data_IF_099108708003
#
_entry.id   IF_099108708003
#
_cell.length_a   1.000
_cell.length_b   1.000
_cell.length_c   1.000
_cell.angle_alpha   90.00
_cell.angle_beta   90.00
_cell.angle_gamma   90.00
#
_symmetry.space_group_name_H-M   'P 1'
#
loop_
_entity.id
_entity.type
_entity.pdbx_description
1 polymer ?
#
# COMPACT_ATOMS: atom_id res chain seq x y z
N UNK A 1 -3.97 -0.76 -7.24
CA UNK A 1 -3.08 -0.91 -6.21
C UNK A 1 -2.35 -2.35 -6.58
N UNK A 2 -0.71 -2.64 -6.17
CA UNK A 2 0.08 -3.66 -6.19
C UNK A 2 0.84 -3.83 -5.20
N UNK A 3 1.22 -4.70 -4.04
CA UNK A 3 1.85 -4.86 -3.66
C UNK A 3 2.98 -6.16 -3.15
N UNK A 4 3.63 -6.23 -1.85
CA UNK A 4 4.19 -7.37 -1.41
C UNK A 4 3.42 -8.84 -0.92
N UNK A 5 2.15 -8.48 -0.23
CA UNK A 5 1.40 -9.13 0.32
C UNK A 5 0.79 -10.12 -0.21
N UNK A 6 0.61 -10.06 -1.93
CA UNK A 6 0.75 -11.47 -3.09
C UNK A 6 1.40 -11.35 -3.89
N UNK A 7 2.91 -11.11 -3.27
CA UNK A 7 4.19 -11.23 -4.36
C UNK A 7 4.24 -10.41 -5.70
N UNK A 8 3.44 -9.48 -5.36
CA UNK A 8 3.06 -8.55 -6.66
C UNK A 8 2.40 -8.98 -8.06
N UNK A 9 1.59 -10.61 -7.71
CA UNK A 9 0.82 -10.90 -8.64
C UNK A 9 -0.73 -10.79 -9.04
N UNK A 10 -1.02 -9.98 -7.73
CA UNK A 10 -2.43 -8.81 -8.30
C UNK A 10 -2.35 -7.60 -8.47
N UNK A 11 -3.68 -7.77 -8.98
CA UNK A 11 -3.56 -6.08 -9.23
C UNK A 11 -5.17 -5.75 -8.32
N UNK A 12 -5.24 -4.65 -7.55
CA UNK A 12 -6.78 -4.45 -6.90
C UNK A 12 -6.84 -3.49 -7.60
N UNK A 13 -7.95 -3.40 -7.90
CA UNK A 13 -8.90 -2.19 -8.25
C UNK A 13 -9.67 -1.40 -7.43
N UNK A 14 -9.52 -0.11 -7.02
CA UNK A 14 -9.63 0.87 -5.75
C UNK A 14 -10.66 1.72 -6.38
N UNK A 15 -11.79 2.21 -5.79
CA UNK A 15 -12.57 3.64 -6.38
C UNK A 15 -12.28 4.36 -5.44
N UNK A 16 -12.34 5.69 -5.65
CA UNK A 16 -12.38 6.97 -4.57
C UNK A 16 -13.66 6.53 -3.95
N UNK A 17 -13.61 7.28 -2.26
CA UNK A 17 -14.40 7.87 -1.65
C UNK A 17 -15.39 8.99 -2.49
N UNK A 18 -16.43 9.65 -1.87
CA UNK A 18 -17.09 10.90 -1.87
C UNK A 18 -15.87 11.98 -2.15
N UNK A 19 -14.94 11.94 -0.95
CA UNK A 19 -13.77 13.05 -0.60
C UNK A 19 -12.95 12.59 -1.80
N UNK A 20 -12.58 11.90 -2.54
CA UNK A 20 -11.85 11.68 -4.08
C UNK A 20 -10.79 10.55 -2.87
N UNK A 21 -10.37 10.03 -2.14
CA UNK A 21 -9.83 9.30 -1.47
C UNK A 21 -9.88 8.17 -1.58
N UNK A 22 -8.64 7.32 -2.41
CA UNK A 22 -9.06 6.05 -2.48
C UNK A 22 -8.20 5.25 -1.25
N UNK A 23 -9.22 3.99 -0.54
CA UNK A 23 -8.69 3.40 0.50
C UNK A 23 -7.98 1.84 0.03
N UNK A 24 -7.43 1.25 0.87
CA UNK A 24 -7.14 -0.30 0.54
C UNK A 24 -7.05 -0.98 1.77
N UNK A 25 -7.23 -2.29 2.30
CA UNK A 25 -7.12 -2.53 3.02
C UNK A 25 -6.68 -3.97 2.96
N UNK A 26 -5.39 -4.55 3.99
CA UNK A 26 -4.50 -5.62 3.50
C UNK A 26 -3.83 -5.62 5.42
N UNK A 27 -3.49 -7.19 4.85
CA UNK A 27 -2.95 -7.56 6.08
C UNK A 27 -1.47 -8.09 6.46
N UNK A 28 -1.22 -7.53 7.17
CA UNK A 28 0.71 -7.11 7.50
C UNK A 28 1.23 -8.80 7.31
N UNK A 29 2.14 -9.32 6.84
CA UNK A 29 2.28 -11.06 6.25
C UNK A 29 3.52 -11.12 7.41
N UNK A 30 3.73 -12.27 7.68
CA UNK A 30 5.41 -12.82 9.18
C UNK A 30 6.18 -11.61 8.91
N UNK A 31 6.27 -10.90 7.87
CA UNK A 31 7.61 -10.63 8.23
C UNK A 31 7.14 -8.87 8.95
N UNK A 32 6.24 -8.40 8.87
CA UNK A 32 5.37 -7.21 9.74
C UNK A 32 6.17 -6.17 8.85
N UNK A 33 6.19 -6.56 7.24
CA UNK A 33 6.95 -5.52 6.69
C UNK A 33 6.25 -5.80 5.04
N UNK A 34 5.76 -4.67 4.86
CA UNK A 34 4.97 -4.79 3.39
C UNK A 34 5.32 -3.73 2.15
N UNK A 35 5.47 -3.70 1.05
CA UNK A 35 6.21 -2.58 0.38
C UNK A 35 4.48 -2.92 -0.56
N UNK A 36 4.18 -1.47 -1.51
CA UNK A 36 3.58 -1.38 -2.41
C UNK A 36 3.61 0.01 -3.26
N UNK A 37 2.73 -0.02 -4.30
CA UNK A 37 2.33 1.19 -5.26
C UNK A 37 1.71 1.16 -5.85
N UNK A 38 1.24 2.20 -6.60
CA UNK A 38 -0.33 2.89 -6.87
C UNK A 38 0.19 2.43 -8.79
N UNK A 39 -1.20 2.49 -9.18
CA UNK A 39 -1.14 2.52 -10.32
C UNK A 39 -2.21 2.64 -11.38
N UNK A 40 -2.26 3.35 -12.40
CA UNK A 40 -3.45 3.78 -13.11
C UNK A 40 -3.91 2.75 -14.16
N UNK A 41 -4.62 2.21 -14.33
CA UNK A 41 -5.25 1.20 -15.85
C UNK A 41 -4.17 -0.44 -15.18
N UNK A 42 -3.92 -0.93 -14.58
CA UNK A 42 -2.51 -1.38 -13.99
C UNK A 42 -1.78 -1.25 -15.13
N UNK A 43 -1.47 -0.24 -15.09
CA UNK A 43 0.12 -0.18 -16.22
C UNK A 43 0.89 0.83 -15.55
N UNK A 44 2.12 -0.08 -15.13
CA UNK A 44 3.37 0.37 -14.50
C UNK A 44 3.68 1.95 -15.43
N UNK A 45 3.62 1.74 -16.10
CA UNK A 45 4.38 3.24 -16.92
C UNK A 45 2.74 4.87 -16.57
N UNK A 46 1.88 4.15 -15.29
CA UNK A 46 1.48 5.42 -14.74
C UNK A 46 1.47 4.74 -13.34
N UNK A 47 2.51 4.87 -13.24
CA UNK A 47 2.63 4.62 -11.46
C UNK A 47 2.95 6.14 -10.67
N UNK A 48 1.92 5.92 -9.72
CA UNK A 48 2.16 6.60 -8.62
C UNK A 48 3.51 5.83 -7.19
N UNK A 49 4.03 6.30 -7.10
CA UNK A 49 5.01 6.16 -6.25
C UNK A 49 6.25 7.19 -5.17
N UNK A 50 6.65 6.53 -3.91
CA UNK A 50 7.04 7.70 -3.36
C UNK A 50 8.52 8.12 -4.43
N UNK A 51 9.26 9.64 -3.93
CA UNK A 51 10.52 9.78 -4.05
C UNK A 51 11.50 9.30 -4.03
N UNK A 52 11.42 8.36 -2.75
CA UNK A 52 13.10 7.89 -2.54
C UNK A 52 12.25 6.36 -2.77
N UNK A 53 13.41 5.20 -2.74
CA UNK A 53 13.19 3.94 -2.30
C UNK A 53 12.99 3.62 -1.13
N UNK A 54 12.10 2.78 -0.30
CA UNK A 54 11.31 2.04 0.40
C UNK A 54 10.91 3.62 1.46
N UNK A 55 10.00 4.14 0.65
CA UNK A 55 9.50 5.22 1.79
C UNK A 55 8.69 5.17 2.98
N UNK A 56 8.66 5.64 3.66
CA UNK A 56 7.30 6.19 4.81
C UNK A 56 6.63 6.76 4.23
N UNK A 57 5.20 6.78 5.24
CA UNK A 57 4.15 7.79 4.78
C UNK A 57 4.15 9.61 4.74
N UNK A 58 3.66 9.70 4.13
CA UNK A 58 3.62 11.27 4.02
C UNK A 58 5.29 12.00 3.30
N UNK A 59 5.82 11.04 2.50
CA UNK A 59 6.88 10.96 1.32
C UNK A 59 6.16 11.60 0.73
N UNK A 60 6.61 12.87 -0.44
CA UNK A 60 6.52 12.59 -1.71
C UNK A 60 6.28 12.27 -2.55
N UNK A 61 5.06 11.99 -3.63
CA UNK A 61 4.41 11.05 -4.39
C UNK A 61 4.64 11.66 -5.57
N UNK A 62 5.69 10.90 -6.40
CA UNK A 62 5.86 11.57 -7.88
C UNK A 62 4.57 10.61 -8.72
N UNK A 63 4.76 11.32 -10.15
CA UNK A 63 3.62 10.34 -11.25
C UNK A 63 2.63 10.65 -11.28
N UNK A 64 1.35 10.55 -12.23
CA UNK A 64 1.24 9.55 -12.95
C UNK A 64 2.78 9.57 -13.83
N UNK A 65 3.23 8.65 -13.62
CA UNK A 65 4.42 8.15 -14.80
C UNK A 65 5.59 6.65 -14.76
N UNK A 66 6.35 6.56 -15.29
CA UNK A 66 7.06 5.17 -15.11
C UNK A 66 7.43 5.08 -14.44
N UNK A 67 7.01 4.35 -13.83
CA UNK A 67 7.55 3.65 -12.04
C UNK A 67 9.43 3.63 -12.58
N UNK A 68 9.65 3.43 -11.24
CA UNK A 68 11.40 3.69 -11.33
C UNK A 68 11.85 2.52 -9.93
N UNK A 69 12.07 1.55 -10.91
CA UNK A 69 12.29 0.04 -10.02
C UNK A 69 12.70 0.82 -7.89
N UNK A 70 12.65 0.36 -7.27
CA UNK A 70 12.85 0.24 -5.68
C UNK A 70 11.87 1.49 -5.61
N UNK A 71 11.35 2.42 -5.92
CA UNK A 71 10.75 3.49 -5.48
C UNK A 71 9.26 3.14 -4.95
N UNK A 72 8.98 2.14 -3.95
CA UNK A 72 7.46 1.58 -3.45
C UNK A 72 7.68 2.62 -1.80
N UNK A 73 5.99 2.47 -1.34
CA UNK A 73 6.55 2.63 -0.39
C UNK A 73 6.21 1.65 0.80
N UNK A 74 6.79 1.43 1.76
CA UNK A 74 7.62 0.79 2.83
C UNK A 74 6.87 1.05 4.35
N UNK A 75 5.77 -0.15 4.25
CA UNK A 75 5.21 -0.32 5.73
C UNK A 75 6.19 -0.94 6.62
N UNK A 76 6.15 -0.56 7.77
CA UNK A 76 7.25 -1.38 8.83
C UNK A 76 6.45 -1.06 10.17
N UNK A 77 5.88 -2.24 10.22
CA UNK A 77 4.72 -2.88 11.26
C UNK A 77 5.68 -3.29 12.67
N UNK A 78 7.13 -3.09 12.29
CA UNK A 78 7.74 -3.50 13.60
C UNK A 78 8.30 -2.22 14.73
N UNK A 79 8.28 -0.57 14.03
CA UNK A 79 8.53 0.19 14.30
C UNK A 79 7.00 0.42 15.60
N UNK A 80 6.23 0.44 14.92
CA UNK A 80 4.57 0.72 15.10
C UNK A 80 4.21 -0.88 16.26
N UNK A 81 4.95 -1.29 16.11
CA UNK A 81 4.94 -3.09 17.27
C UNK A 81 3.67 -3.63 16.56
N UNK A 82 3.05 -3.61 15.71
CA UNK A 82 1.46 -3.99 14.92
C UNK A 82 2.49 -5.69 15.15
N UNK A 83 1.08 -6.31 14.55
CA UNK A 83 1.35 -7.95 14.97
C UNK A 83 1.37 -8.48 13.35
N UNK A 84 2.12 -9.71 13.32
CA UNK A 84 1.52 -10.42 12.07
C UNK A 84 0.00 -10.54 11.70
N UNK A 85 -0.36 -10.30 10.73
CA UNK A 85 -1.79 -10.03 10.43
C UNK A 85 -2.87 -9.00 10.55
N UNK A 86 -2.02 -8.00 11.80
CA UNK A 86 -2.66 -7.07 11.56
C UNK A 86 -3.22 -5.67 10.13
N UNK A 87 -4.43 -6.13 10.52
CA UNK A 87 -5.65 -5.18 9.27
C UNK A 87 -4.97 -3.51 9.39
N UNK A 88 -4.20 -3.27 8.50
CA UNK A 88 -4.42 -1.55 8.23
C UNK A 88 -5.04 -1.28 6.73
N UNK A 89 -5.06 0.02 7.00
CA UNK A 89 -5.54 0.64 5.51
C UNK A 89 -4.56 1.90 5.42
N UNK A 90 -4.78 1.55 4.17
CA UNK A 90 -3.84 2.44 3.21
C UNK A 90 -4.90 3.47 2.62
N UNK A 91 -4.12 5.09 2.37
CA UNK A 91 -4.95 5.50 1.90
C UNK A 91 -4.52 6.09 1.10
N UNK A 92 -4.51 6.90 -0.22
CA UNK A 92 -4.30 7.65 -0.74
C UNK A 92 -4.90 9.14 -0.82
N UNK A 93 -4.80 10.72 -0.71
CA UNK A 93 -5.84 11.53 -0.81
C UNK A 93 -4.95 12.66 -1.87
N UNK A 94 -5.88 13.27 -2.64
CA UNK A 94 -5.42 14.41 -3.14
C UNK A 94 -5.32 15.23 -1.57
N UNK A 95 -4.24 16.10 -1.91
CA UNK A 95 -3.63 17.47 -0.82
C UNK A 95 -5.15 18.36 -1.98
N UNK A 96 -5.28 19.14 -0.65
CA UNK A 96 -6.19 20.03 -0.63
C UNK A 96 -5.25 21.67 -1.03
N UNK A 97 -3.97 21.52 -0.95
CA UNK A 97 -3.49 22.87 -1.49
C UNK A 97 -2.87 22.88 -2.65
N UNK A 98 -1.99 21.53 -3.20
CA UNK A 98 -1.23 21.37 -4.20
C UNK A 98 -2.08 19.98 -4.79
N UNK A 99 -1.94 19.93 -6.17
CA UNK A 99 -2.12 18.69 -6.77
C UNK A 99 -1.56 17.35 -6.76
N UNK A 100 -1.00 17.20 -5.23
CA UNK A 100 -0.29 15.98 -4.97
C UNK A 100 -1.16 15.34 -4.61
N UNK A 101 -0.65 13.92 -4.46
CA UNK A 101 -1.68 12.77 -3.55
C UNK A 101 -0.47 12.80 -2.33
N UNK A 102 -1.08 12.54 -1.42
CA UNK A 102 -0.43 11.64 -0.52
C UNK A 102 -0.94 11.17 0.31
N UNK A 103 0.06 10.07 0.92
CA UNK A 103 -0.24 8.45 0.98
C UNK A 103 0.26 8.37 2.28
N UNK A 104 -0.89 7.70 3.03
CA UNK A 104 -0.61 7.56 4.09
C UNK A 104 -1.05 6.13 5.12
N UNK A 105 -0.75 4.98 5.90
CA UNK A 105 -1.33 4.15 6.33
C UNK A 105 -1.52 4.19 7.95
N UNK A 106 -2.70 3.37 8.19
CA UNK A 106 -2.77 3.17 9.73
C UNK A 106 -3.20 1.66 9.91
N UNK A 107 -3.10 1.25 11.38
CA UNK A 107 -3.88 -0.04 12.17
C UNK A 107 -5.13 0.53 12.33
N UNK A 108 -6.14 -0.67 11.70
CA UNK A 108 -7.19 -0.29 11.98
C UNK A 108 -8.01 -1.73 13.21
N UNK A 109 -8.13 -1.26 14.28
CA UNK A 109 -8.84 -1.88 15.20
C UNK A 109 -9.50 -3.08 14.60
N UNK A 110 -9.30 -4.41 15.60
CA UNK A 110 -10.01 -5.45 15.12
C UNK A 110 -11.42 -5.39 15.30
N UNK A 111 -11.59 -4.75 16.48
CA UNK A 111 -13.42 -4.43 16.53
C UNK A 111 -13.94 -3.74 15.47
N UNK A 112 -13.27 -3.43 14.18
CA UNK A 112 -13.73 -2.57 13.31
C UNK A 112 -13.64 -3.08 11.77
N UNK A 113 -13.29 -4.63 11.58
CA UNK A 113 -12.65 -5.06 10.69
C UNK A 113 -13.64 -6.51 10.25
N UNK A 114 -15.12 -5.81 10.25
CA UNK A 114 -15.80 -7.05 9.72
C UNK A 114 -16.10 -6.48 8.06
N UNK A 115 -15.21 -6.80 7.13
CA UNK A 115 -14.66 -7.32 6.16
C UNK A 115 -13.60 -8.48 5.87
N UNK A 116 -14.37 -9.66 5.63
CA UNK A 116 -13.11 -10.72 5.01
C UNK A 116 -12.92 -10.67 4.11
N UNK A 117 -11.82 -10.88 4.02
CA UNK A 117 -10.61 -11.50 3.39
C UNK A 117 -9.60 -12.12 3.55
N UNK A 118 -9.52 -12.92 2.87
CA UNK A 118 -8.61 -14.53 2.84
C UNK A 118 -7.65 -14.59 2.96
N UNK A 119 -6.98 -15.06 4.21
CA UNK A 119 -5.31 -15.02 4.36
C UNK A 119 -4.52 -15.96 3.36
N UNK A 120 -3.48 -15.11 2.87
CA UNK A 120 -2.56 -15.67 1.63
C UNK A 120 -1.33 -16.69 2.62
N UNK A 121 -1.24 -17.60 2.21
CA UNK A 121 -0.12 -18.33 2.91
C UNK A 121 1.22 -17.82 1.88
N UNK A 122 2.47 -17.19 2.68
CA UNK A 122 3.55 -17.32 1.53
C UNK A 122 4.18 -18.98 1.76
N UNK A 123 4.60 -19.26 0.33
CA UNK A 123 5.37 -20.46 0.20
C UNK A 123 6.91 -20.02 -0.17
N UNK A 124 7.53 -20.65 0.60
CA UNK A 124 9.09 -20.71 0.56
C UNK A 124 9.43 -21.69 -0.11
N UNK A 125 10.47 -21.99 -1.02
CA UNK A 125 11.41 -22.71 -1.37
C UNK A 125 12.98 -22.38 -0.91
N UNK A 126 13.33 -23.38 -0.46
CA UNK A 126 14.71 -23.51 -0.05
C UNK A 126 15.34 -24.47 -1.17
N UNK A 127 16.19 -23.99 -1.59
CA UNK A 127 17.23 -24.67 -2.90
C UNK A 127 18.72 -25.15 -1.98
#
# INVERSE_FOLDING_TARGET
>A
IAGSWDAWTGRTEIEPDPSGAWHFFTRLGETRMEQFRFMLEENDNFAFYPAVPRAAAHVRTEGPCKWKEGHNWLIDGRDDQWKEGQLIQISMTPDKQSAARVVSWEAVPEESGQQEFQPYQHTYQVM
#
